data_IF_415890612355
#
_entry.id   IF_415890612355
#
_cell.length_a   1.000
_cell.length_b   1.000
_cell.length_c   1.000
_cell.angle_alpha   90.00
_cell.angle_beta   90.00
_cell.angle_gamma   90.00
#
_symmetry.space_group_name_H-M   'P 1'
#
loop_
_entity.id
_entity.type
_entity.pdbx_description
1 polymer ?
#
# COMPACT_ATOMS: atom_id res chain seq x y z
N UNK A 1 -3.63 -13.37 13.53
CA UNK A 1 -2.34 -12.80 12.30
C UNK A 1 -3.06 -11.66 11.60
N UNK A 2 -1.96 -11.43 10.70
CA UNK A 2 -1.86 -10.00 9.62
C UNK A 2 -2.77 -11.24 8.24
N UNK A 3 -3.45 -10.16 7.57
CA UNK A 3 -4.21 -10.97 6.69
C UNK A 3 -3.14 -11.75 5.52
N UNK A 4 -3.38 -12.98 4.72
CA UNK A 4 -2.64 -13.40 3.63
C UNK A 4 -2.14 -12.52 2.75
N UNK A 5 -2.78 -10.86 2.25
CA UNK A 5 -2.79 -9.92 1.89
C UNK A 5 -1.51 -9.61 1.95
N UNK A 6 -1.53 -9.16 3.55
CA UNK A 6 -0.10 -8.80 4.37
C UNK A 6 0.93 -9.67 4.10
N UNK A 7 1.26 -10.74 4.69
CA UNK A 7 1.97 -11.68 3.74
C UNK A 7 2.68 -11.51 2.20
N UNK A 8 1.39 -11.48 1.70
CA UNK A 8 2.17 -11.27 -0.04
C UNK A 8 2.35 -10.30 -0.32
N UNK A 9 2.19 -9.38 0.16
CA UNK A 9 2.88 -7.64 0.64
C UNK A 9 4.26 -7.72 0.91
N UNK A 10 4.88 -8.19 2.31
CA UNK A 10 5.89 -8.83 2.79
C UNK A 10 6.47 -9.63 2.04
N UNK A 11 6.30 -10.53 1.14
CA UNK A 11 6.81 -11.48 0.19
C UNK A 11 7.33 -10.92 -0.89
N UNK A 12 6.65 -9.80 -2.00
CA UNK A 12 6.81 -9.08 -2.45
C UNK A 12 7.94 -8.26 -2.51
N UNK A 13 7.91 -7.73 -1.14
CA UNK A 13 9.14 -6.19 -0.91
C UNK A 13 10.32 -7.66 -0.51
N UNK A 14 10.33 -9.07 -0.59
CA UNK A 14 11.61 -9.71 -0.77
C UNK A 14 12.53 -8.87 -1.66
N UNK A 15 11.86 -8.85 -3.08
CA UNK A 15 12.49 -8.36 -4.61
C UNK A 15 13.07 -7.12 -4.19
N UNK A 16 12.55 -6.32 -3.78
CA UNK A 16 13.31 -4.81 -3.39
C UNK A 16 14.23 -5.20 -2.15
N UNK A 17 14.40 -6.23 -1.23
CA UNK A 17 15.43 -6.50 -0.60
C UNK A 17 16.92 -6.45 -1.52
N UNK A 18 16.50 -7.21 -2.13
CA UNK A 18 17.46 -7.75 -3.22
C UNK A 18 17.88 -7.02 -4.35
N UNK A 19 16.87 -5.54 -4.53
CA UNK A 19 17.44 -4.38 -5.18
C UNK A 19 18.40 -3.52 -3.97
N UNK A 20 18.37 -3.76 -2.91
CA UNK A 20 18.82 -3.13 -1.86
C UNK A 20 20.21 -3.50 -1.77
N UNK A 21 20.38 -4.85 -1.86
CA UNK A 21 21.09 -5.96 -1.36
C UNK A 21 22.06 -5.72 -2.35
N UNK A 22 21.89 -5.75 -3.95
CA UNK A 22 22.66 -5.59 -5.02
C UNK A 22 23.55 -4.12 -4.89
N UNK A 23 22.61 -3.25 -4.56
CA UNK A 23 23.10 -2.03 -4.43
C UNK A 23 24.28 -1.99 -3.77
N UNK A 24 24.22 -1.93 -2.33
CA UNK A 24 25.18 -2.05 -0.98
C UNK A 24 26.07 -2.93 -1.57
N UNK A 25 26.45 -4.25 -2.21
CA UNK A 25 27.53 -5.08 -3.20
C UNK A 25 28.18 -4.02 -3.93
N UNK A 26 27.39 -3.16 -4.96
CA UNK A 26 27.84 -2.71 -5.53
C UNK A 26 28.79 -1.27 -5.67
N UNK A 27 29.02 -0.35 -4.25
CA UNK A 27 29.73 0.07 -3.78
C UNK A 27 30.82 0.25 -4.32
N UNK A 28 32.11 -0.03 -4.93
CA UNK A 28 33.23 0.00 -5.50
C UNK A 28 33.42 0.24 -6.99
N UNK A 29 33.83 1.41 -7.27
CA UNK A 29 34.33 1.93 -8.56
C UNK A 29 33.64 3.43 -8.78
N UNK A 30 34.48 4.16 -9.99
CA UNK A 30 34.31 5.37 -10.55
C UNK A 30 33.53 5.32 -11.61
N UNK A 31 32.01 5.80 -11.86
CA UNK A 31 31.44 6.16 -12.53
C UNK A 31 29.64 5.20 -12.77
N UNK A 32 29.57 4.67 -11.86
CA UNK A 32 28.40 4.17 -11.46
C UNK A 32 27.14 4.62 -11.14
N UNK A 33 26.91 5.57 -11.34
CA UNK A 33 26.19 6.66 -10.27
C UNK A 33 24.49 6.61 -11.13
N UNK A 34 24.79 6.38 -12.64
CA UNK A 34 23.51 6.35 -13.58
C UNK A 34 22.94 5.33 -12.86
N UNK A 35 23.62 3.39 -13.30
CA UNK A 35 23.27 2.38 -12.81
C UNK A 35 22.24 2.09 -11.44
N UNK A 36 22.75 3.05 -10.47
CA UNK A 36 22.13 3.01 -9.03
C UNK A 36 20.99 3.81 -8.93
N UNK A 37 21.06 4.38 -9.83
CA UNK A 37 19.47 5.31 -10.32
C UNK A 37 18.53 4.54 -10.43
N UNK A 38 18.30 3.51 -11.65
CA UNK A 38 17.54 2.85 -11.82
C UNK A 38 17.30 1.69 -11.34
N UNK A 39 17.90 1.47 -10.26
CA UNK A 39 18.00 0.25 -8.99
C UNK A 39 17.05 1.14 -7.90
N UNK A 40 17.21 2.75 -7.86
CA UNK A 40 16.05 3.31 -6.89
C UNK A 40 14.67 3.56 -7.46
N UNK A 41 14.62 3.83 -8.74
CA UNK A 41 13.39 3.74 -9.48
C UNK A 41 12.68 2.57 -9.70
N UNK A 42 12.89 1.83 -9.98
CA UNK A 42 12.84 0.42 -9.86
C UNK A 42 12.33 -0.29 -8.52
N UNK A 43 12.87 0.09 -7.28
CA UNK A 43 12.67 -0.46 -6.47
C UNK A 43 10.87 0.41 -5.69
N UNK A 44 11.21 1.53 -6.17
CA UNK A 44 9.72 2.58 -6.15
C UNK A 44 8.91 2.05 -6.28
N UNK A 45 8.78 1.66 -7.60
CA UNK A 45 7.59 1.39 -8.29
C UNK A 45 7.27 -0.19 -7.86
N UNK A 46 8.00 -1.14 -7.18
CA UNK A 46 7.70 -2.38 -7.16
C UNK A 46 7.23 -2.09 -5.80
N UNK A 47 7.89 -1.36 -4.95
CA UNK A 47 6.92 -0.63 -3.55
C UNK A 47 5.29 -0.19 -3.62
N UNK A 48 5.36 0.56 -4.38
CA UNK A 48 4.01 1.37 -4.57
C UNK A 48 2.91 0.17 -5.72
N UNK A 49 3.36 -0.59 -6.00
CA UNK A 49 2.89 -1.64 -6.66
C UNK A 49 2.57 -2.69 -5.81
N UNK A 50 3.20 -3.07 -5.17
CA UNK A 50 2.68 -4.02 -3.74
C UNK A 50 1.76 -3.52 -2.72
N UNK A 51 2.34 -2.44 -2.52
CA UNK A 51 1.09 -1.74 -1.50
C UNK A 51 -0.18 -1.50 -2.70
N UNK A 52 -0.47 -0.98 -4.05
CA UNK A 52 -1.64 -1.14 -4.61
C UNK A 52 -2.33 -2.88 -4.45
N UNK A 53 -1.79 -3.51 -4.76
CA UNK A 53 -1.85 -5.55 -4.86
C UNK A 53 -2.15 -5.59 -3.41
N UNK A 54 -1.72 -4.89 -2.24
CA UNK A 54 -2.28 -5.90 -0.39
C UNK A 54 -4.04 -5.23 -0.77
N UNK A 55 -3.83 -3.20 -1.03
CA UNK A 55 -5.22 -3.13 -1.28
C UNK A 55 -6.32 -4.02 -1.58
N UNK A 56 -5.92 -4.32 -2.93
CA UNK A 56 -6.70 -5.41 -4.13
C UNK A 56 -7.17 -6.49 -2.80
N UNK A 57 -6.27 -6.91 -3.04
CA UNK A 57 -6.33 -8.53 -1.60
C UNK A 57 -6.73 -8.54 -0.75
N UNK A 58 -6.00 -7.45 0.04
CA UNK A 58 -7.45 -7.88 1.70
C UNK A 58 -8.54 -7.32 1.02
N UNK A 59 -9.40 -6.70 0.83
CA UNK A 59 -10.78 -6.73 0.22
C UNK A 59 -11.09 -7.85 -0.44
N UNK A 60 -10.29 -8.31 -1.25
CA UNK A 60 -10.88 -9.73 -1.87
C UNK A 60 -11.53 -10.60 -0.54
N UNK A 61 -9.85 -10.84 0.25
CA UNK A 61 -10.20 -11.83 1.40
C UNK A 61 -11.06 -11.24 2.47
N UNK A 62 -10.87 -10.15 2.84
CA UNK A 62 -12.86 -9.59 3.26
C UNK A 62 -14.12 -10.24 2.98
N UNK A 63 -13.70 -9.76 0.99
CA UNK A 63 -15.38 -10.57 0.75
C UNK A 63 -15.45 -12.21 0.56
N UNK A 64 -14.55 -13.09 0.88
CA UNK A 64 -14.52 -14.72 0.84
C UNK A 64 -14.79 -15.09 2.14
N UNK A 65 -14.22 -14.32 2.92
CA UNK A 65 -14.51 -14.51 4.73
C UNK A 65 -15.98 -14.12 4.65
N UNK A 66 -16.65 -13.00 4.21
CA UNK A 66 -18.01 -13.00 4.61
C UNK A 66 -19.06 -13.00 3.62
N UNK A 67 -18.35 -13.95 2.21
CA UNK A 67 -19.14 -15.20 1.75
C UNK A 67 -19.31 -16.41 2.20
N UNK A 68 -18.46 -16.94 2.94
CA UNK A 68 -18.29 -18.29 3.70
C UNK A 68 -19.53 -18.57 4.76
N UNK A 69 -19.63 -16.72 5.37
CA UNK A 69 -20.80 -16.81 6.51
C UNK A 69 -21.80 -16.97 5.93
N UNK A 70 -22.39 -15.78 5.16
CA UNK A 70 -23.60 -15.69 4.38
C UNK A 70 -23.65 -16.80 3.84
N UNK A 71 -23.45 -17.60 3.07
CA UNK A 71 -23.65 -18.55 2.06
C UNK A 71 -23.17 -20.05 2.89
N UNK A 72 -23.53 -20.29 4.61
CA UNK A 72 -23.68 -21.09 5.26
C UNK A 72 -25.06 -21.74 5.14
N UNK A 73 -24.60 -23.03 5.51
CA UNK A 73 -26.60 -24.12 5.64
C UNK A 73 -27.51 -23.36 6.27
N UNK A 74 -28.49 -22.70 5.76
CA UNK A 74 -29.54 -22.22 6.46
C UNK A 74 -29.51 -20.63 6.36
N UNK A 75 -28.26 -19.84 5.42
CA UNK A 75 -28.61 -18.37 5.07
C UNK A 75 -30.10 -18.57 3.82
N UNK A 76 -30.50 -17.19 4.59
CA UNK A 76 -31.52 -16.66 3.95
C UNK A 76 -31.40 -16.52 1.98
N UNK A 77 -32.48 -17.00 1.23
CA UNK A 77 -32.04 -16.63 -0.15
C UNK A 77 -31.28 -15.41 -0.73
N UNK A 78 -32.65 -14.58 -0.36
CA UNK A 78 -32.48 -12.91 -0.53
C UNK A 78 -30.62 -12.74 0.22
N UNK A 79 -30.46 -12.73 0.91
CA UNK A 79 -29.08 -12.86 2.00
C UNK A 79 -27.98 -13.36 1.11
N UNK A 80 -28.03 -14.43 0.05
CA UNK A 80 -27.05 -14.58 -0.80
C UNK A 80 -27.48 -14.31 -1.42
N UNK A 81 -28.35 -13.78 -2.46
CA UNK A 81 -28.38 -13.22 -3.67
C UNK A 81 -27.92 -11.67 -3.73
N UNK A 82 -27.77 -10.72 -2.53
CA UNK A 82 -27.85 -9.60 -2.27
C UNK A 82 -26.12 -9.76 -2.10
N UNK A 83 -25.63 -10.45 -1.18
CA UNK A 83 -24.14 -10.78 -0.85
C UNK A 83 -23.01 -10.84 -2.64
N UNK A 84 -23.76 -11.80 -3.35
CA UNK A 84 -23.44 -11.85 -4.72
C UNK A 84 -22.77 -10.66 -5.99
N UNK A 85 -24.80 -9.96 -5.44
CA UNK A 85 -24.56 -8.65 -6.46
C UNK A 85 -23.83 -7.40 -5.83
N UNK A 86 -23.36 -7.21 -4.87
CA UNK A 86 -22.80 -6.45 -4.08
C UNK A 86 -20.96 -6.77 -3.74
N UNK A 87 -20.86 -8.56 -3.81
CA UNK A 87 -19.31 -8.54 -4.72
C UNK A 87 -18.74 -8.58 -5.63
N UNK A 88 -19.95 -8.94 -6.74
CA UNK A 88 -19.31 -8.48 -8.47
C UNK A 88 -19.16 -6.59 -7.90
N UNK A 89 -19.93 -6.33 -7.62
CA UNK A 89 -19.69 -4.67 -7.43
C UNK A 89 -18.18 -4.21 -7.13
N UNK A 90 -18.29 -4.99 -6.16
CA UNK A 90 -16.87 -4.33 -5.44
C UNK A 90 -15.55 -5.12 -6.25
N UNK A 91 -15.45 -6.13 -6.62
CA UNK A 91 -14.76 -6.75 -7.80
C UNK A 91 -14.71 -5.68 -8.56
N UNK A 92 -15.49 -5.58 -9.25
CA UNK A 92 -15.78 -4.34 -10.35
C UNK A 92 -14.51 -3.22 -10.14
N UNK A 93 -15.24 -2.88 -8.78
CA UNK A 93 -14.40 -1.19 -8.03
C UNK A 93 -12.63 -1.71 -7.96
N UNK A 94 -12.61 -2.93 -7.64
CA UNK A 94 -11.12 -3.72 -6.77
C UNK A 94 -10.52 -3.57 -8.50
N UNK A 95 -10.81 -4.01 -9.42
CA UNK A 95 -10.64 -3.77 -10.96
C UNK A 95 -9.94 -2.64 -11.55
N UNK A 96 -10.71 -1.46 -11.17
CA UNK A 96 -10.78 -0.17 -11.82
C UNK A 96 -9.77 0.67 -10.67
N UNK A 97 -9.36 0.09 -9.89
CA UNK A 97 -8.50 0.67 -8.78
C UNK A 97 -6.90 0.87 -9.24
N UNK A 98 -6.70 1.63 -10.41
CA UNK A 98 -4.92 1.60 -10.75
C UNK A 98 -4.22 3.11 -10.08
N UNK A 99 -4.98 3.78 -9.71
CA UNK A 99 -4.01 4.91 -9.02
C UNK A 99 -4.44 5.21 -7.46
N UNK A 100 -2.90 4.15 -6.89
CA UNK A 100 -3.27 4.07 -5.06
C UNK A 100 -3.11 5.52 -3.87
N UNK A 101 -3.94 6.19 -4.59
CA UNK A 101 -3.60 7.81 -3.52
C UNK A 101 -4.42 7.19 -2.62
N UNK A 102 -4.37 8.36 -1.56
CA UNK A 102 -4.94 8.26 -0.08
C UNK A 102 -6.49 8.16 -0.11
N UNK A 103 -7.21 9.22 -1.18
CA UNK A 103 -8.28 9.38 -1.22
C UNK A 103 -8.96 8.10 -1.67
N UNK A 104 -8.47 7.79 -3.28
CA UNK A 104 -8.86 6.30 -3.68
C UNK A 104 -8.66 5.12 -3.03
N UNK A 105 -7.73 4.88 -2.13
CA UNK A 105 -7.79 4.01 -1.11
C UNK A 105 -8.89 4.06 -0.03
N UNK A 106 -9.43 5.28 0.29
CA UNK A 106 -10.60 5.70 1.83
C UNK A 106 -11.79 5.12 0.90
N UNK A 107 -12.04 5.68 -0.35
CA UNK A 107 -13.03 5.45 -0.76
C UNK A 107 -13.28 4.22 -1.23
N UNK A 108 -12.06 3.38 -1.86
CA UNK A 108 -12.87 2.31 -2.06
C UNK A 108 -12.85 0.98 -0.90
N UNK A 109 -12.05 1.32 0.27
CA UNK A 109 -12.84 0.72 1.64
C UNK A 109 -13.90 1.36 1.70
N UNK A 110 -14.06 2.72 2.14
CA UNK A 110 -15.24 2.84 2.48
C UNK A 110 -16.63 2.55 1.73
N UNK A 111 -16.53 2.62 0.87
CA UNK A 111 -17.80 2.20 -0.15
C UNK A 111 -17.82 0.71 -0.51
N UNK A 112 -16.86 0.06 0.57
CA UNK A 112 -17.00 -1.60 -0.40
C UNK A 112 -17.61 -1.43 1.08
N UNK A 113 -17.19 -1.62 2.47
CA UNK A 113 -17.55 -2.56 3.62
C UNK A 113 -17.27 -1.00 4.84
N UNK A 114 -17.77 -0.24 4.63
CA UNK A 114 -17.42 0.92 5.49
C UNK A 114 -16.43 1.19 6.58
N UNK A 115 -15.24 0.64 6.03
CA UNK A 115 -14.13 1.04 6.58
C UNK A 115 -13.55 2.52 6.52
N UNK A 116 -12.75 3.46 7.39
CA UNK A 116 -12.02 4.61 6.92
C UNK A 116 -10.41 4.26 7.23
N UNK A 117 -9.45 3.90 6.40
CA UNK A 117 -8.28 4.01 7.12
C UNK A 117 -7.35 5.35 7.50
N UNK A 118 -8.29 6.22 7.24
CA UNK A 118 -7.10 7.42 7.73
C UNK A 118 -6.80 7.79 8.83
N UNK A 119 -7.98 7.40 10.09
CA UNK A 119 -7.80 7.90 11.03
C UNK A 119 -6.39 6.92 12.06
N UNK A 120 -5.92 5.44 11.55
CA UNK A 120 -4.85 4.90 11.59
C UNK A 120 -3.39 4.97 11.52
N UNK A 121 -3.38 5.93 10.18
CA UNK A 121 -2.37 6.32 9.82
C UNK A 121 -1.50 7.53 10.28
N UNK A 122 -2.13 7.74 11.52
CA UNK A 122 -0.81 8.79 12.26
C UNK A 122 0.54 8.60 12.84
N UNK A 123 1.63 8.63 12.68
CA UNK A 123 2.91 7.62 12.90
C UNK A 123 3.62 8.97 13.70
N UNK A 124 3.52 8.58 14.91
CA UNK A 124 4.42 8.71 16.01
C UNK A 124 5.09 7.70 16.63
N UNK A 125 6.39 7.82 16.30
CA UNK A 125 7.53 6.65 16.48
C UNK A 125 8.63 7.21 15.95
N UNK A 126 10.10 6.57 17.39
CA UNK A 126 11.18 7.34 16.97
C UNK A 126 11.24 9.18 16.40
N UNK A 127 12.06 9.20 15.27
CA UNK A 127 11.94 10.83 15.28
C UNK A 127 11.04 11.24 14.29
N UNK A 128 10.25 10.41 14.00
CA UNK A 128 8.93 11.00 13.02
C UNK A 128 7.75 11.60 14.49
N UNK A 129 6.96 12.35 14.01
CA UNK A 129 5.79 12.69 14.61
C UNK A 129 4.66 13.29 13.40
N UNK A 130 4.45 12.50 12.64
CA UNK A 130 3.72 12.74 11.90
C UNK A 130 2.13 12.69 11.90
N UNK A 131 1.00 13.57 11.45
CA UNK A 131 -0.35 13.40 11.80
C UNK A 131 -0.94 12.44 10.86
N UNK A 132 -1.72 11.89 10.42
CA UNK A 132 -2.42 11.22 9.43
C UNK A 132 -2.12 11.99 8.30
N UNK A 133 -2.50 13.29 8.31
CA UNK A 133 -2.37 14.05 7.01
C UNK A 133 -1.25 13.93 6.52
N UNK A 134 -0.74 14.18 7.30
CA UNK A 134 0.95 14.19 6.65
C UNK A 134 1.25 12.97 6.27
N UNK A 135 1.18 11.70 6.60
CA UNK A 135 1.13 10.39 6.28
C UNK A 135 0.47 10.54 4.93
N UNK A 136 -0.66 11.00 4.55
CA UNK A 136 -1.37 10.95 3.36
C UNK A 136 -0.56 11.67 2.52
N UNK A 137 -0.39 12.61 2.72
CA UNK A 137 0.54 13.68 1.91
C UNK A 137 1.58 12.88 1.21
N UNK A 138 2.58 12.27 2.06
CA UNK A 138 3.67 11.51 1.89
C UNK A 138 3.62 10.29 0.80
N UNK A 139 2.27 9.47 1.33
CA UNK A 139 1.51 8.29 0.35
C UNK A 139 1.34 8.91 -0.71
N UNK A 140 0.75 9.90 -1.16
CA UNK A 140 0.58 10.60 -2.82
C UNK A 140 1.99 10.63 -3.02
N UNK A 141 2.79 11.37 -2.24
CA UNK A 141 4.03 12.02 -3.21
C UNK A 141 4.75 11.19 -3.86
N UNK A 142 4.82 9.80 -2.77
CA UNK A 142 5.52 8.22 -3.69
C UNK A 142 4.50 7.96 -5.06
N UNK A 143 3.26 8.14 -4.73
CA UNK A 143 2.24 7.50 -5.66
C UNK A 143 2.83 8.32 -6.96
N UNK A 144 2.87 9.44 -7.22
CA UNK A 144 3.25 10.36 -7.61
C UNK A 144 4.98 10.53 -8.46
N UNK A 145 5.56 10.02 -7.65
CA UNK A 145 7.31 9.39 -8.07
C UNK A 145 7.09 8.36 -8.73
N UNK A 146 6.31 7.22 -8.46
CA UNK A 146 6.10 6.32 -9.04
C UNK A 146 5.36 6.62 -10.52
N UNK A 147 4.42 7.43 -10.97
CA UNK A 147 3.84 8.09 -11.82
C UNK A 147 4.73 8.65 -12.92
N UNK A 148 6.07 9.70 -12.29
CA UNK A 148 7.00 10.37 -13.19
C UNK A 148 7.78 9.21 -13.44
N UNK A 149 8.18 8.30 -12.97
CA UNK A 149 9.08 7.00 -13.35
C UNK A 149 8.36 6.48 -14.49
N UNK A 150 7.07 6.26 -14.65
CA UNK A 150 6.75 5.30 -15.47
C UNK A 150 6.56 6.19 -17.14
N UNK A 151 6.33 6.78 -16.32
CA UNK A 151 6.05 8.01 -17.70
C UNK A 151 7.48 8.75 -18.16
N UNK A 152 8.35 9.09 -17.56
CA UNK A 152 9.84 9.45 -17.82
C UNK A 152 9.53 11.41 -17.86
N UNK A 153 8.96 11.62 -16.38
CA UNK A 153 8.52 13.03 -16.42
C UNK A 153 9.03 13.21 -15.44
N UNK A 154 9.78 14.93 -14.79
CA UNK A 154 10.49 15.17 -14.27
C UNK A 154 9.92 15.03 -12.35
N UNK A 155 10.77 14.54 -11.61
CA UNK A 155 10.04 14.51 -10.25
C UNK A 155 8.94 15.26 -9.60
N UNK A 156 8.61 15.12 -8.76
CA UNK A 156 7.47 16.32 -8.02
C UNK A 156 8.37 16.87 -7.05
N UNK A 157 8.53 18.48 -6.90
CA UNK A 157 9.55 19.19 -6.61
C UNK A 157 9.00 19.53 -5.00
N UNK A 158 9.62 18.34 -4.41
CA UNK A 158 9.44 17.98 -3.37
C UNK A 158 10.25 18.55 -2.42
N UNK A 159 11.01 18.87 -1.09
CA UNK A 159 12.44 18.76 -0.19
C UNK A 159 12.66 17.44 0.04
N UNK A 160 11.89 16.66 0.16
CA UNK A 160 12.70 15.42 0.78
C UNK A 160 13.17 14.67 -0.57
N UNK A 161 13.10 14.78 -1.55
CA UNK A 161 13.62 14.81 -3.10
C UNK A 161 14.73 15.25 -3.48
N UNK A 162 15.14 16.74 -2.70
CA UNK A 162 15.80 17.99 -3.13
C UNK A 162 17.16 18.03 -2.35
N UNK A 163 16.98 16.68 -0.71
CA UNK A 163 18.55 16.71 0.07
C UNK A 163 18.50 18.03 0.37
N UNK A 164 20.03 17.56 1.40
CA UNK A 164 20.54 18.98 2.31
C UNK A 164 20.67 19.99 1.57
N UNK A 165 20.97 19.80 -0.10
CA UNK A 165 21.29 21.11 -1.23
C UNK A 165 20.34 21.77 -2.17
N UNK A 166 19.82 21.15 -1.75
CA UNK A 166 18.41 21.98 -2.64
C UNK A 166 18.62 21.73 -4.08
N UNK A 167 19.08 20.57 -4.46
CA UNK A 167 19.51 20.04 -5.76
C UNK A 167 18.11 19.62 -6.46
N UNK A 168 18.06 19.54 -7.61
CA UNK A 168 17.31 18.93 -8.75
C UNK A 168 16.52 17.82 -7.71
N UNK A 169 15.24 17.63 -7.77
CA UNK A 169 14.63 16.12 -7.22
C UNK A 169 15.33 15.18 -8.02
N UNK A 170 15.77 13.99 -6.57
CA UNK A 170 16.48 12.68 -7.08
C UNK A 170 16.19 11.51 -6.18
N UNK A 171 16.58 10.50 -6.89
CA UNK A 171 16.33 9.59 -5.53
C UNK A 171 17.36 8.47 -5.01
N UNK A 172 17.02 8.45 -3.88
CA UNK A 172 18.57 8.29 -3.35
C UNK A 172 18.13 6.24 -2.39
N UNK A 173 19.34 5.77 -2.40
CA UNK A 173 19.45 4.59 -1.44
C UNK A 173 18.47 4.79 0.02
N UNK A 174 18.51 6.09 0.45
CA UNK A 174 18.18 6.25 1.90
C UNK A 174 16.47 6.80 1.55
N UNK A 175 16.27 7.04 0.28
CA UNK A 175 14.94 7.74 0.39
C UNK A 175 14.13 6.06 -0.26
N UNK A 176 15.12 5.04 -1.07
CA UNK A 176 14.20 3.72 -1.15
C UNK A 176 14.08 3.24 0.37
N UNK A 177 14.46 2.88 0.97
CA UNK A 177 14.45 2.81 2.36
C UNK A 177 13.31 3.22 3.12
N UNK A 178 13.37 4.87 2.71
CA UNK A 178 12.08 5.38 3.68
C UNK A 178 11.03 5.10 2.90
N UNK A 179 10.53 4.98 1.64
CA UNK A 179 9.84 4.69 0.81
C UNK A 179 9.16 2.98 1.19
N UNK A 180 10.07 2.36 1.52
CA UNK A 180 9.86 0.78 1.89
C UNK A 180 9.34 0.91 3.15
N UNK A 181 9.83 1.45 4.11
CA UNK A 181 9.33 1.92 5.97
C UNK A 181 8.00 2.30 5.88
N UNK A 182 7.80 3.53 4.65
CA UNK A 182 6.60 4.49 4.63
C UNK A 182 5.17 3.23 4.41
N UNK A 183 5.41 2.58 3.49
CA UNK A 183 4.44 1.46 2.80
C UNK A 183 4.12 0.05 4.22
N UNK A 184 5.15 -0.51 4.66
CA UNK A 184 4.94 -0.85 5.64
C UNK A 184 4.29 -0.47 6.76
N UNK A 185 4.26 0.59 7.19
CA UNK A 185 3.51 1.46 8.10
C UNK A 185 2.13 1.65 7.53
N UNK A 186 1.98 1.55 6.45
CA UNK A 186 0.39 1.76 5.89
C UNK A 186 -0.26 0.36 5.92
N UNK A 187 0.73 -0.50 5.49
CA UNK A 187 0.47 -2.13 5.05
C UNK A 187 -0.32 -2.59 6.80
N UNK A 188 1.02 -2.61 7.66
CA UNK A 188 0.33 -2.57 9.13
C UNK A 188 -0.74 -1.98 10.08
N UNK A 189 -0.48 -0.96 9.39
CA UNK A 189 -1.67 -0.01 10.35
C UNK A 189 -3.07 -0.30 10.01
N UNK A 190 -3.26 -0.46 8.39
CA UNK A 190 -4.36 -0.38 7.76
C UNK A 190 -4.91 -1.72 7.60
N UNK A 191 -4.40 -3.09 8.03
CA UNK A 191 -4.71 -4.53 8.23
C UNK A 191 -4.87 -4.54 9.54
N UNK A 192 -4.25 -4.58 10.77
CA UNK A 192 -4.76 -3.99 12.06
C UNK A 192 -6.46 -3.55 11.87
N UNK A 193 -6.23 -2.27 11.32
CA UNK A 193 -7.18 -1.53 12.11
C UNK A 193 -8.46 -2.12 10.95
N UNK A 194 -8.37 -2.76 9.99
CA UNK A 194 -9.32 -3.51 8.97
C UNK A 194 -9.74 -5.07 9.51
N UNK A 195 -8.81 -5.16 9.94
CA UNK A 195 -9.27 -6.43 10.76
C UNK A 195 -9.82 -6.09 12.22
N UNK A 196 -9.89 -5.23 12.61
CA UNK A 196 -10.60 -5.27 13.89
C UNK A 196 -11.97 -4.14 13.50
N UNK A 197 -11.88 -3.79 12.62
CA UNK A 197 -13.22 -3.18 11.71
C UNK A 197 -14.22 -4.15 11.75
N UNK A 198 -13.65 -5.15 11.12
CA UNK A 198 -14.26 -6.37 10.76
C UNK A 198 -14.74 -7.24 11.46
N UNK A 199 -14.01 -7.49 12.72
CA UNK A 199 -14.70 -7.96 14.18
C UNK A 199 -15.84 -7.16 14.34
N UNK A 200 -15.69 -5.66 14.74
CA UNK A 200 -16.63 -4.99 15.16
C UNK A 200 -17.98 -5.01 14.85
N UNK A 201 -17.59 -5.32 13.04
CA UNK A 201 -19.40 -5.12 12.50
C UNK A 201 -19.61 -6.08 12.24
N UNK A 202 -18.99 -7.46 11.74
CA UNK A 202 -19.21 -9.08 11.83
C UNK A 202 -19.12 -9.76 12.25
N UNK A 203 -18.61 -9.65 13.86
CA UNK A 203 -18.27 -10.58 15.15
C UNK A 203 -17.74 -11.69 15.10
N UNK A 204 -16.86 -11.90 13.84
CA UNK A 204 -15.61 -12.85 13.49
C UNK A 204 -14.33 -12.33 13.44
N UNK A 205 -13.19 -12.98 13.26
CA UNK A 205 -12.34 -12.68 13.60
C UNK A 205 -11.29 -12.92 11.69
N UNK A 206 -11.61 -11.76 10.97
CA UNK A 206 -11.48 -12.33 9.43
C UNK A 206 -10.14 -12.72 9.35
N UNK A 207 -8.87 -12.77 9.84
CA UNK A 207 -7.59 -12.94 9.66
C UNK A 207 -7.47 -14.36 10.47
N UNK A 208 -6.53 -15.56 10.22
CA UNK A 208 -6.21 -16.61 10.92
C UNK A 208 -5.58 -16.32 12.36
#
# INVERSE_FOLDING_TARGET
>A
MPSNAHAAFAAQLGSVDQLITIHEKMQRGRGRRHEQDALHRAGVVLIVAAWQSYVERVLGEALDIIGDNVTAAGAPLWGRQMYVLRRKQIDASIKKFNTPKDDNVRDLFLESLGFNPWPHWGWVAGTRNWTSETTRTRTNDWVNVRHAIAHGFEFPNKDFLRGRYNLAPHLTLQLLKDCKKHFIYLVDKTDAAFGAHLVAELGFAPWP
#
